data_IF_879118505808
#
_entry.id   IF_879118505808
#
_cell.length_a   1.000
_cell.length_b   1.000
_cell.length_c   1.000
_cell.angle_alpha   90.00
_cell.angle_beta   90.00
_cell.angle_gamma   90.00
#
_symmetry.space_group_name_H-M   'P 1'
#
loop_
_entity.id
_entity.type
_entity.pdbx_description
1 polymer ?
#
# COMPACT_ATOMS: atom_id res chain seq x y z
N UNK A 1 -4.17 -8.31 -10.48
CA UNK A 1 -3.64 -10.09 -10.55
C UNK A 1 -2.88 -10.20 -10.01
N UNK A 2 -2.54 -10.59 -8.97
CA UNK A 2 -1.65 -11.20 -8.29
C UNK A 2 -1.36 -12.42 -8.30
N UNK A 3 -0.19 -13.24 -8.25
CA UNK A 3 -0.01 -14.59 -8.08
C UNK A 3 1.43 -14.76 -7.27
N UNK A 4 1.34 -15.33 -6.72
CA UNK A 4 2.22 -16.32 -5.20
C UNK A 4 2.27 -17.76 -5.55
N UNK A 5 3.88 -18.11 -5.58
CA UNK A 5 3.86 -19.47 -5.82
C UNK A 5 5.25 -19.92 -5.07
N UNK A 6 5.43 -20.47 -4.14
CA UNK A 6 6.08 -21.27 -3.04
C UNK A 6 6.93 -19.96 -2.20
N UNK A 7 5.96 -19.14 -2.20
CA UNK A 7 6.57 -18.26 -1.17
C UNK A 7 7.64 -18.49 -0.02
N UNK A 8 8.55 -18.31 0.05
CA UNK A 8 9.26 -19.09 1.35
C UNK A 8 10.08 -17.77 1.92
N UNK A 9 10.14 -17.07 3.31
CA UNK A 9 11.33 -16.41 4.12
C UNK A 9 11.24 -16.75 5.28
N UNK A 10 12.62 -16.84 5.02
CA UNK A 10 13.51 -16.85 6.14
C UNK A 10 14.56 -16.00 7.13
N UNK A 11 14.32 -15.93 8.09
CA UNK A 11 15.55 -15.06 8.89
C UNK A 11 16.35 -15.90 10.23
N UNK A 12 17.34 -16.16 9.35
CA UNK A 12 18.19 -17.06 10.14
C UNK A 12 17.87 -18.40 9.92
N UNK A 13 17.78 -18.50 11.03
CA UNK A 13 16.54 -20.25 11.43
C UNK A 13 15.31 -20.19 11.79
N UNK A 14 14.41 -19.08 12.00
CA UNK A 14 13.40 -18.69 11.77
C UNK A 14 12.44 -18.75 10.10
N UNK A 15 11.53 -19.53 10.17
CA UNK A 15 10.34 -19.90 8.71
C UNK A 15 9.74 -18.80 9.51
N UNK A 16 9.40 -17.87 8.49
CA UNK A 16 8.63 -16.72 8.72
C UNK A 16 7.44 -16.93 7.27
N UNK A 17 7.46 -17.52 6.66
CA UNK A 17 6.71 -18.05 5.19
C UNK A 17 7.41 -19.68 4.80
N UNK A 18 6.35 -20.33 4.86
CA UNK A 18 7.26 -21.62 4.00
C UNK A 18 6.42 -22.25 2.71
N UNK A 19 6.73 -22.17 1.28
CA UNK A 19 5.98 -22.69 0.36
C UNK A 19 4.87 -22.52 0.13
N UNK A 20 4.44 -20.65 0.37
CA UNK A 20 2.93 -19.85 0.38
C UNK A 20 2.70 -19.79 -0.86
N UNK A 21 1.49 -20.41 -1.26
CA UNK A 21 1.24 -20.23 -2.77
C UNK A 21 -0.61 -19.61 -3.05
N UNK A 22 -0.77 -18.55 -3.71
CA UNK A 22 -2.00 -17.89 -3.93
C UNK A 22 -2.20 -16.85 -5.18
N UNK A 23 -3.28 -17.24 -5.49
CA UNK A 23 -3.44 -15.56 -6.54
C UNK A 23 -4.55 -14.95 -6.22
N UNK A 24 -4.78 -13.75 -6.32
CA UNK A 24 -5.75 -12.72 -6.52
C UNK A 24 -6.26 -12.95 -7.67
N UNK A 25 -7.33 -12.30 -7.94
CA UNK A 25 -7.92 -12.12 -9.38
C UNK A 25 -8.32 -10.58 -9.91
N UNK A 26 -8.89 -10.24 -11.13
CA UNK A 26 -8.80 -8.65 -11.16
C UNK A 26 -10.42 -8.36 -10.62
N UNK A 27 -10.44 -7.04 -9.42
CA UNK A 27 -11.57 -7.26 -8.73
C UNK A 27 -12.19 -7.75 -7.58
N UNK A 28 -11.09 -8.59 -7.41
CA UNK A 28 -11.14 -9.61 -5.81
C UNK A 28 -10.73 -8.85 -4.62
N UNK A 29 -11.73 -8.92 -3.96
CA UNK A 29 -10.88 -8.62 -1.98
C UNK A 29 -10.50 -10.07 -1.52
N UNK A 30 -9.51 -9.78 -0.68
CA UNK A 30 -8.82 -10.80 -0.22
C UNK A 30 -8.57 -10.85 1.44
N UNK A 31 -8.55 -11.24 2.01
CA UNK A 31 -8.57 -11.37 3.56
C UNK A 31 -7.34 -12.23 3.87
N UNK A 32 -6.38 -11.57 4.61
CA UNK A 32 -5.39 -12.81 5.13
C UNK A 32 -5.82 -12.42 6.46
N UNK A 33 -5.92 -13.90 6.78
CA UNK A 33 -6.78 -14.04 7.89
C UNK A 33 -5.43 -14.82 9.06
N UNK A 34 -5.30 -14.95 10.52
CA UNK A 34 -4.49 -15.52 11.11
C UNK A 34 -3.84 -15.19 12.47
N UNK A 35 -3.43 -15.51 13.05
CA UNK A 35 -3.20 -15.07 14.28
C UNK A 35 -1.80 -14.18 14.20
N UNK A 36 -1.13 -13.76 15.52
CA UNK A 36 0.06 -12.57 15.24
C UNK A 36 1.14 -13.86 15.01
N UNK A 37 2.28 -13.62 13.95
CA UNK A 37 3.50 -14.04 13.65
C UNK A 37 3.22 -15.30 12.98
N UNK A 38 1.98 -15.41 11.53
CA UNK A 38 1.32 -16.34 10.97
C UNK A 38 2.19 -15.83 9.37
N UNK A 39 2.67 -14.71 9.43
CA UNK A 39 3.46 -14.00 7.82
C UNK A 39 2.51 -13.38 7.31
N UNK A 40 1.61 -13.11 7.92
CA UNK A 40 0.86 -11.80 7.09
C UNK A 40 1.05 -10.47 6.95
N UNK A 41 1.95 -9.79 7.66
CA UNK A 41 3.03 -8.82 7.55
C UNK A 41 4.14 -8.92 6.79
N UNK A 42 4.90 -10.03 6.92
CA UNK A 42 5.80 -10.34 5.92
C UNK A 42 5.59 -10.62 4.37
N UNK A 43 4.31 -11.00 3.87
CA UNK A 43 3.88 -11.50 3.05
C UNK A 43 3.11 -9.82 2.36
N UNK A 44 2.98 -9.29 2.74
CA UNK A 44 2.68 -7.97 2.58
C UNK A 44 3.97 -7.31 2.21
N UNK A 45 4.83 -7.52 3.31
CA UNK A 45 6.36 -6.23 2.71
C UNK A 45 6.67 -7.27 1.22
N UNK A 46 6.59 -8.09 1.19
CA UNK A 46 7.50 -8.31 0.20
C UNK A 46 6.35 -8.23 -1.47
N UNK A 47 5.10 -8.37 -1.19
CA UNK A 47 4.06 -8.18 -2.31
C UNK A 47 4.09 -6.73 -2.67
N UNK A 48 4.42 -5.89 -1.48
CA UNK A 48 4.85 -4.36 -1.30
C UNK A 48 6.46 -4.03 -2.15
N UNK A 49 7.09 -5.10 -2.81
CA UNK A 49 8.36 -4.96 -2.79
C UNK A 49 9.42 -4.34 -1.70
N UNK A 50 8.75 -4.29 -0.76
CA UNK A 50 9.37 -3.93 0.72
C UNK A 50 10.54 -4.34 1.01
N UNK A 51 10.90 -5.69 0.47
CA UNK A 51 11.76 -6.77 1.01
C UNK A 51 11.58 -7.80 0.23
N UNK A 52 12.58 -8.64 0.56
CA UNK A 52 13.11 -9.69 -0.85
C UNK A 52 12.33 -11.06 0.02
N UNK A 53 11.86 -11.85 -0.94
CA UNK A 53 11.78 -13.23 -0.75
C UNK A 53 13.35 -13.88 -0.03
N UNK A 54 12.95 -15.07 0.52
CA UNK A 54 14.56 -16.30 0.67
C UNK A 54 13.82 -17.05 -0.52
N UNK A 55 13.18 -17.30 -1.47
CA UNK A 55 12.80 -18.29 -2.30
C UNK A 55 11.11 -18.11 -2.73
N UNK A 56 10.72 -18.65 -4.01
CA UNK A 56 9.25 -18.61 -4.56
C UNK A 56 9.36 -17.54 -5.70
N UNK A 57 8.34 -17.14 -6.45
CA UNK A 57 8.14 -15.78 -7.06
C UNK A 57 6.63 -15.94 -6.98
N UNK A 58 7.10 -14.15 -7.10
CA UNK A 58 6.04 -13.40 -7.21
C UNK A 58 5.72 -12.77 -7.87
N UNK A 59 4.25 -12.06 -8.25
CA UNK A 59 3.68 -11.41 -9.84
C UNK A 59 2.85 -10.78 -9.21
N UNK A 60 2.66 -9.32 -9.42
CA UNK A 60 1.99 -8.23 -9.07
C UNK A 60 1.66 -7.28 -10.71
N UNK A 61 0.44 -6.75 -11.23
CA UNK A 61 -0.17 -6.65 -12.45
C UNK A 61 1.00 -6.92 -13.32
N UNK A 62 1.32 -7.76 -13.44
CA UNK A 62 1.82 -8.88 -14.94
C UNK A 62 3.03 -8.57 -14.65
N UNK A 63 4.15 -8.29 -13.78
CA UNK A 63 5.25 -8.04 -13.39
C UNK A 63 5.85 -9.09 -12.04
N UNK A 64 7.10 -9.49 -12.50
CA UNK A 64 7.87 -10.13 -11.71
C UNK A 64 8.15 -8.93 -10.20
N UNK A 65 7.70 -9.11 -8.69
CA UNK A 65 7.92 -8.05 -7.94
C UNK A 65 9.72 -8.02 -8.12
N UNK A 66 10.57 -9.39 -7.86
CA UNK A 66 12.19 -9.21 -7.93
C UNK A 66 12.75 -8.69 -9.04
N UNK A 67 12.16 -8.80 -10.21
CA UNK A 67 12.81 -8.01 -11.97
C UNK A 67 12.81 -6.67 -11.71
N UNK A 68 11.60 -6.04 -11.40
CA UNK A 68 11.17 -5.39 -11.70
C UNK A 68 9.83 -4.51 -10.70
N UNK A 69 10.93 -4.47 -9.40
CA UNK A 69 9.98 -3.61 -8.26
C UNK A 69 9.38 -2.23 -8.38
N UNK A 70 10.25 -1.23 -9.56
CA UNK A 70 9.66 0.40 -10.00
C UNK A 70 8.46 0.11 -10.71
N UNK A 71 8.48 -0.79 -11.84
CA UNK A 71 7.15 -1.08 -12.40
C UNK A 71 5.69 -1.35 -11.42
N UNK A 72 5.77 -2.55 -10.18
CA UNK A 72 5.14 -2.59 -9.72
C UNK A 72 4.79 -1.78 -8.63
N UNK A 73 5.86 -1.24 -8.24
CA UNK A 73 5.32 0.14 -7.22
C UNK A 73 4.65 1.06 -7.74
N UNK A 74 4.36 1.68 -9.14
CA UNK A 74 3.55 2.42 -10.25
C UNK A 74 2.04 1.96 -10.29
N UNK A 75 2.20 0.94 -9.86
CA UNK A 75 0.87 0.51 -10.23
C UNK A 75 -0.08 -0.03 -8.81
N UNK A 76 0.87 -0.27 -7.65
CA UNK A 76 0.86 -0.55 -6.64
C UNK A 76 0.28 0.86 -5.74
N UNK A 77 -0.71 0.87 -4.94
CA UNK A 77 -1.56 1.63 -3.64
C UNK A 77 -1.08 0.53 -2.32
N UNK A 78 -0.26 1.19 -1.24
CA UNK A 78 -0.18 0.46 -0.33
C UNK A 78 0.15 1.48 0.87
N UNK A 79 -0.92 0.90 2.00
CA UNK A 79 -1.33 1.50 3.23
C UNK A 79 -0.33 0.50 4.47
N UNK A 80 0.74 0.97 5.10
CA UNK A 80 1.15 -0.15 6.31
C UNK A 80 0.33 0.03 7.42
N UNK A 81 0.54 -0.59 8.21
CA UNK A 81 0.06 -0.59 9.72
C UNK A 81 0.06 0.38 10.48
N UNK A 82 1.62 0.86 10.55
CA UNK A 82 2.00 2.20 11.15
C UNK A 82 2.27 2.83 9.93
N UNK A 83 1.47 4.08 9.37
CA UNK A 83 1.62 4.95 8.33
C UNK A 83 2.07 6.02 9.14
N UNK A 84 3.35 6.15 9.03
CA UNK A 84 4.03 7.25 9.38
C UNK A 84 3.92 8.74 8.29
N UNK A 85 2.79 9.37 8.87
CA UNK A 85 2.51 11.14 8.38
C UNK A 85 2.91 11.89 9.24
N UNK A 86 3.70 12.75 8.53
CA UNK A 86 4.06 13.71 8.86
C UNK A 86 3.35 14.88 9.94
N UNK A 87 3.30 14.97 11.03
CA UNK A 87 2.06 15.65 12.34
C UNK A 87 1.82 17.07 11.62
N UNK A 88 3.17 17.14 11.30
CA UNK A 88 3.46 19.46 11.21
C UNK A 88 3.10 19.49 9.63
N UNK A 89 2.39 18.65 8.79
CA UNK A 89 1.46 18.91 7.61
C UNK A 89 0.31 19.01 7.75
N UNK A 90 -0.29 20.19 7.01
CA UNK A 90 -1.86 19.70 7.02
C UNK A 90 -2.31 19.18 5.52
N UNK A 91 -3.85 18.11 5.71
CA UNK A 91 -3.94 17.22 5.21
C UNK A 91 -3.60 17.06 3.38
N UNK A 92 -4.41 18.36 2.76
CA UNK A 92 -4.24 19.05 1.51
C UNK A 92 -2.51 19.01 1.49
N UNK A 93 -1.64 19.81 1.76
CA UNK A 93 -0.95 19.79 1.33
C UNK A 93 0.31 18.18 1.67
N UNK A 94 0.32 17.65 2.38
CA UNK A 94 0.63 16.30 2.56
C UNK A 94 0.22 15.21 1.02
N UNK A 95 -1.06 14.99 0.44
CA UNK A 95 -1.65 14.68 -0.66
C UNK A 95 -0.83 15.47 -1.67
N UNK A 96 -1.14 16.80 -1.89
CA UNK A 96 -0.26 17.65 -2.71
C UNK A 96 1.49 17.06 -3.33
N UNK A 97 2.18 17.03 -2.26
CA UNK A 97 3.40 16.93 -1.53
C UNK A 97 3.63 15.24 -2.80
N UNK A 98 2.84 14.53 -2.01
CA UNK A 98 2.65 13.12 -2.30
C UNK A 98 1.83 12.58 -3.90
N UNK A 99 1.35 13.09 -4.72
CA UNK A 99 1.22 13.53 -5.45
C UNK A 99 2.30 13.84 -6.53
N UNK A 100 3.04 15.00 -6.25
CA UNK A 100 4.42 15.40 -6.68
C UNK A 100 5.23 14.02 -7.08
N UNK A 101 5.13 13.18 -6.08
CA UNK A 101 6.22 12.35 -5.54
C UNK A 101 5.75 10.93 -6.61
N UNK A 102 4.82 11.03 -6.62
CA UNK A 102 3.83 10.14 -7.55
C UNK A 102 3.49 9.98 -9.25
N UNK A 103 4.39 11.51 -9.69
CA UNK A 103 4.79 12.07 -10.82
C UNK A 103 3.54 12.22 -11.21
N UNK A 104 2.13 12.44 -10.52
CA UNK A 104 0.83 12.44 -10.77
C UNK A 104 0.98 14.02 -11.76
N UNK A 105 1.46 14.05 -12.73
CA UNK A 105 1.90 15.00 -13.83
C UNK A 105 0.98 15.57 -14.76
N UNK A 106 1.04 16.94 -14.84
CA UNK A 106 0.08 17.39 -15.78
C UNK A 106 -1.76 17.74 -15.63
N UNK A 107 -1.87 18.80 -14.97
CA UNK A 107 -3.27 19.01 -15.04
C UNK A 107 -4.45 18.99 -14.47
N UNK A 108 -3.96 17.71 -13.30
CA UNK A 108 -5.21 16.70 -13.29
C UNK A 108 -4.72 16.26 -11.92
N UNK A 109 -3.86 16.83 -11.24
CA UNK A 109 -3.32 16.41 -9.58
C UNK A 109 -4.42 16.99 -8.87
N UNK A 110 -4.40 18.18 -8.94
CA UNK A 110 -6.02 18.93 -8.17
C UNK A 110 -7.33 18.19 -7.78
N UNK A 111 -7.84 17.90 -8.99
CA UNK A 111 -8.72 17.32 -8.94
C UNK A 111 -9.28 15.84 -8.77
N UNK A 112 -7.84 15.43 -9.23
CA UNK A 112 -7.27 13.69 -8.55
C UNK A 112 -7.48 13.81 -6.85
N UNK A 113 -6.43 14.39 -6.25
CA UNK A 113 -6.93 14.98 -4.83
C UNK A 113 -7.42 14.93 -4.06
N UNK A 114 -8.82 16.16 -5.01
CA UNK A 114 -10.32 16.38 -4.28
C UNK A 114 -11.19 14.85 -4.26
N UNK A 115 -10.72 14.26 -5.33
CA UNK A 115 -11.61 12.61 -5.44
C UNK A 115 -11.24 11.98 -4.45
N UNK A 116 -9.93 11.80 -4.08
CA UNK A 116 -9.86 10.80 -3.27
C UNK A 116 -9.75 11.31 -1.82
N UNK A 117 -9.91 12.68 -1.15
CA UNK A 117 -10.36 13.57 -0.14
C UNK A 117 -11.56 13.02 0.34
N UNK A 118 -12.53 12.72 -1.26
CA UNK A 118 -14.61 13.06 -1.09
C UNK A 118 -14.45 11.07 -0.70
N UNK A 119 -13.66 10.20 -1.26
CA UNK A 119 -13.45 8.76 -1.22
C UNK A 119 -13.19 8.45 -0.19
N UNK A 120 -12.47 8.98 0.48
CA UNK A 120 -11.88 8.89 1.93
C UNK A 120 -12.55 9.87 3.02
N UNK A 121 -13.75 10.42 3.01
CA UNK A 121 -14.38 11.49 3.12
C UNK A 121 -13.38 12.10 4.58
N UNK A 122 -12.49 12.70 4.44
CA UNK A 122 -11.45 13.61 4.74
C UNK A 122 -11.49 15.12 3.95
N UNK A 123 -12.41 15.53 3.12
CA UNK A 123 -12.33 16.81 2.14
C UNK A 123 -12.70 17.83 3.79
N UNK A 124 -13.61 17.58 4.37
CA UNK A 124 -13.81 18.26 5.77
C UNK A 124 -12.58 18.87 6.38
N UNK A 125 -11.48 17.97 6.50
CA UNK A 125 -10.52 17.89 7.60
C UNK A 125 -8.81 18.25 6.41
N UNK A 126 -9.46 18.75 5.38
CA UNK A 126 -8.06 19.35 4.25
C UNK A 126 -7.33 20.20 4.72
N UNK A 127 -7.85 21.35 5.73
CA UNK A 127 -6.60 22.49 6.02
C UNK A 127 -6.39 22.09 7.59
N UNK A 128 -6.45 21.13 8.39
CA UNK A 128 -6.13 20.14 9.23
C UNK A 128 -4.97 19.55 9.59
N UNK A 129 -4.19 20.03 10.32
CA UNK A 129 -2.71 19.32 10.47
C UNK A 129 -2.96 17.72 10.92
N UNK A 130 -2.47 16.77 10.37
CA UNK A 130 -2.14 15.87 10.55
C UNK A 130 -2.05 15.15 11.77
N UNK A 131 -1.00 15.87 12.69
CA UNK A 131 -1.08 15.72 14.44
C UNK A 131 -1.96 15.88 14.87
N UNK A 132 -3.44 16.40 14.64
CA UNK A 132 -4.36 17.14 14.99
C UNK A 132 -5.34 15.97 15.38
N UNK A 133 -5.42 14.76 13.95
CA UNK A 133 -6.22 14.10 13.39
C UNK A 133 -6.57 13.17 15.00
N UNK A 134 -8.08 12.36 14.60
CA UNK A 134 -7.99 11.05 15.34
C UNK A 134 -7.25 9.96 14.46
N UNK A 135 -6.97 9.07 15.24
CA UNK A 135 -6.39 7.75 14.35
C UNK A 135 -7.06 7.41 13.42
N UNK A 136 -8.68 6.91 13.45
CA UNK A 136 -9.29 7.04 12.37
C UNK A 136 -9.10 8.15 11.30
N UNK A 137 -9.27 9.23 11.31
CA UNK A 137 -8.59 10.17 10.41
C UNK A 137 -7.47 9.96 9.92
N UNK A 138 -6.33 9.87 10.32
CA UNK A 138 -5.21 9.41 9.84
C UNK A 138 -5.05 8.11 9.20
N UNK A 139 -5.48 7.58 9.47
CA UNK A 139 -5.70 6.17 8.68
C UNK A 139 -6.75 6.24 7.46
N UNK A 140 -7.30 7.13 7.28
CA UNK A 140 -7.87 7.26 5.86
C UNK A 140 -7.35 8.31 5.18
N UNK A 141 -6.72 8.99 5.54
CA UNK A 141 -5.54 10.28 4.77
C UNK A 141 -4.33 9.08 4.26
N UNK A 142 -4.11 8.06 5.19
CA UNK A 142 -3.03 6.90 4.49
C UNK A 142 -3.71 6.39 3.41
N UNK A 143 -5.10 6.07 3.80
CA UNK A 143 -5.94 5.22 2.19
C UNK A 143 -6.01 6.45 1.42
N UNK A 144 -6.31 7.55 1.03
CA UNK A 144 -6.21 8.48 0.32
C UNK A 144 -5.20 8.75 -0.51
N UNK A 145 -3.58 8.52 0.09
CA UNK A 145 -2.33 8.44 -0.38
C UNK A 145 -2.66 7.06 -1.07
N UNK A 146 -2.84 6.10 -0.73
CA UNK A 146 -2.42 5.25 -1.65
C UNK A 146 -3.49 4.82 -2.36
N UNK A 147 -4.64 5.65 -2.51
CA UNK A 147 -5.51 5.49 -4.01
C UNK A 147 -5.31 6.46 -5.25
N UNK A 148 -3.96 7.50 -4.16
CA UNK A 148 -3.57 9.23 -5.30
C UNK A 148 -3.35 8.71 -6.63
N UNK A 149 -2.69 7.53 -6.73
CA UNK A 149 -1.94 7.13 -8.22
C UNK A 149 -3.13 6.43 -8.80
N UNK A 150 -4.25 5.88 -8.87
CA UNK A 150 -5.25 4.73 -8.86
C UNK A 150 -4.24 3.47 -9.16
N UNK A 151 -3.93 3.27 -8.23
CA UNK A 151 -3.10 1.63 -8.59
C UNK A 151 -4.42 0.78 -9.00
N UNK A 152 -4.15 -0.27 -9.70
CA UNK A 152 -4.32 -1.29 -10.25
C UNK A 152 -4.17 -2.55 -9.07
N UNK A 153 -3.46 -2.36 -7.96
CA UNK A 153 -3.42 -2.82 -7.22
C UNK A 153 -3.34 -2.43 -5.50
N UNK A 154 -4.35 -2.60 -4.57
CA UNK A 154 -3.99 -2.08 -3.21
C UNK A 154 -3.62 -3.00 -2.19
N UNK A 155 -2.66 -2.65 -1.36
CA UNK A 155 -2.52 -3.90 -0.47
C UNK A 155 -2.66 -2.78 0.89
N UNK A 156 -3.17 -3.40 2.01
CA UNK A 156 -3.63 -2.47 3.02
C UNK A 156 -3.44 -3.74 4.30
N UNK A 157 -2.62 -3.37 4.97
CA UNK A 157 -1.91 -3.66 6.65
C UNK A 157 -2.77 -3.18 8.00
N UNK A 158 -3.65 -3.86 8.18
CA UNK A 158 -4.76 -3.35 9.78
C UNK A 158 -5.52 -2.33 8.83
N UNK A 159 -6.13 -2.05 7.96
CA UNK A 159 -6.68 -0.67 7.47
C UNK A 159 -7.85 -0.17 8.60
#
# INVERSE_FOLDING_TARGET
MIEVQNLTKSYGQHVALDGVSFSVGRGEVVGFLGPNGAGKSTTMRILTTFMAATSGTVRGGGACVFENPMRVRERLGYMPENNPLPPDLRVGDYLKFRAQLKRLANGNSAQRIDEVMEQCGIANVAGRFIGQLSHGYRKRVGMADALLAKPELIVLDEP
#
